data_IF_948059851427
#
_entry.id   IF_948059851427
#
_cell.length_a   1.000
_cell.length_b   1.000
_cell.length_c   1.000
_cell.angle_alpha   90.00
_cell.angle_beta   90.00
_cell.angle_gamma   90.00
#
_symmetry.space_group_name_H-M   'P 1'
#
loop_
_entity.id
_entity.type
_entity.pdbx_description
1 polymer ?
#
# COMPACT_ATOMS: atom_id res chain seq x y z
N UNK A 1 11.74 -7.96 9.10
CA UNK A 1 12.86 -8.44 8.56
C UNK A 1 12.34 -9.33 7.47
N UNK A 2 11.84 -10.64 7.94
CA UNK A 2 11.51 -11.47 6.38
C UNK A 2 10.55 -10.52 5.51
N UNK A 3 9.66 -9.95 6.19
CA UNK A 3 8.77 -9.04 4.96
C UNK A 3 9.67 -8.49 4.15
N UNK A 4 10.70 -7.86 4.39
CA UNK A 4 11.25 -6.73 3.73
C UNK A 4 11.99 -8.01 2.41
N UNK A 5 12.68 -9.12 2.96
CA UNK A 5 13.53 -9.86 2.37
C UNK A 5 12.40 -10.19 1.39
N UNK A 6 11.23 -10.55 1.79
CA UNK A 6 10.52 -10.82 0.65
C UNK A 6 9.76 -9.84 -0.55
N UNK A 7 9.72 -9.18 -0.07
CA UNK A 7 9.65 -7.66 -0.90
C UNK A 7 10.97 -7.79 -1.84
N UNK A 8 11.62 -7.48 -1.20
CA UNK A 8 13.31 -7.51 -1.99
C UNK A 8 13.18 -8.58 -3.54
N UNK A 9 12.91 -9.32 -3.23
CA UNK A 9 13.29 -10.76 -4.23
C UNK A 9 11.89 -10.41 -5.33
N UNK A 10 10.65 -9.69 -4.83
CA UNK A 10 9.41 -9.69 -5.38
C UNK A 10 9.98 -8.52 -6.83
N UNK A 11 10.61 -7.46 -6.40
CA UNK A 11 10.88 -6.57 -6.70
C UNK A 11 12.25 -7.16 -8.17
N UNK A 12 13.44 -8.09 -7.38
CA UNK A 12 14.33 -8.18 -8.42
C UNK A 12 13.65 -9.54 -9.69
N UNK A 13 12.57 -10.09 -9.18
CA UNK A 13 11.98 -11.21 -10.12
C UNK A 13 11.05 -10.58 -11.14
N UNK A 14 10.56 -9.52 -10.76
CA UNK A 14 8.89 -9.32 -11.18
C UNK A 14 9.16 -8.15 -12.49
N UNK A 15 8.32 -8.05 -13.31
CA UNK A 15 7.94 -7.03 -14.00
C UNK A 15 7.88 -5.65 -13.19
N UNK A 16 8.31 -4.39 -13.95
CA UNK A 16 7.97 -3.08 -13.07
C UNK A 16 6.14 -3.30 -12.23
N UNK A 17 5.45 -3.77 -13.27
CA UNK A 17 3.66 -4.15 -12.85
C UNK A 17 3.70 -5.00 -11.78
N UNK A 18 4.58 -5.94 -11.46
CA UNK A 18 4.35 -6.69 -10.30
C UNK A 18 5.01 -6.10 -8.74
N UNK A 19 6.18 -5.28 -9.22
CA UNK A 19 6.98 -4.23 -8.21
C UNK A 19 5.94 -3.17 -7.82
N UNK A 20 4.85 -2.82 -8.72
CA UNK A 20 4.35 -1.51 -8.07
C UNK A 20 2.44 -2.23 -7.94
N UNK A 21 2.32 -3.74 -8.02
CA UNK A 21 1.49 -4.27 -7.30
C UNK A 21 1.35 -4.53 -6.12
N UNK A 22 2.75 -4.81 -5.63
CA UNK A 22 3.19 -5.10 -4.31
C UNK A 22 3.61 -3.75 -3.83
N UNK A 23 3.20 -2.71 -3.86
CA UNK A 23 3.50 -1.46 -3.27
C UNK A 23 2.35 -0.62 -3.12
N UNK A 24 1.33 -1.23 -4.05
CA UNK A 24 -0.13 -1.11 -4.20
C UNK A 24 -0.99 -1.65 -3.03
N UNK A 25 -0.45 -3.04 -2.84
CA UNK A 25 -1.39 -4.02 -1.72
C UNK A 25 -0.77 -3.48 -0.59
N UNK A 26 0.63 -3.28 -0.23
CA UNK A 26 1.18 -3.09 1.20
C UNK A 26 0.62 -1.26 1.44
N UNK A 27 0.03 -0.72 1.02
CA UNK A 27 -0.69 0.82 1.48
C UNK A 27 -2.40 0.83 1.41
N UNK A 28 -2.88 -0.11 0.59
CA UNK A 28 -4.14 -0.51 0.77
C UNK A 28 -4.04 -1.67 2.50
N UNK A 29 -3.82 -2.54 2.45
CA UNK A 29 -3.55 -3.46 3.56
C UNK A 29 -2.94 -2.53 5.24
N UNK A 30 -2.22 -1.86 4.80
CA UNK A 30 -2.14 -0.71 5.81
C UNK A 30 -2.78 0.14 5.84
N UNK A 31 -3.58 0.83 5.09
CA UNK A 31 -5.16 1.58 5.37
C UNK A 31 -6.27 0.80 6.13
N UNK A 32 -6.52 -1.18 5.67
CA UNK A 32 -6.60 -1.79 6.79
C UNK A 32 -6.51 -2.00 7.77
N UNK A 33 -5.32 -2.24 8.51
CA UNK A 33 -4.77 -2.52 9.30
C UNK A 33 -4.82 -1.41 10.51
N UNK A 34 -4.79 0.17 9.73
CA UNK A 34 -5.24 1.26 10.47
C UNK A 34 -6.94 1.14 10.85
N UNK A 35 -7.88 0.58 10.58
CA UNK A 35 -9.15 0.24 10.21
C UNK A 35 -9.32 -0.38 11.86
N UNK A 36 -8.16 -1.36 11.37
CA UNK A 36 -8.94 -2.47 12.85
C UNK A 36 -8.17 -2.25 13.97
N UNK A 37 -7.35 -0.95 13.81
CA UNK A 37 -6.64 -1.05 15.31
C UNK A 37 -7.52 0.10 16.16
N UNK A 38 -7.88 -0.70 17.60
CA UNK A 38 -8.53 -0.14 18.67
C UNK A 38 -7.66 1.29 19.04
N UNK A 39 -8.81 2.15 18.96
CA UNK A 39 -7.99 3.90 19.28
C UNK A 39 -7.94 3.72 21.24
N UNK A 40 -8.08 2.66 21.64
CA UNK A 40 -7.90 2.54 23.45
C UNK A 40 -6.54 3.01 23.74
N UNK A 41 -5.51 3.01 22.80
CA UNK A 41 -4.03 3.70 23.47
C UNK A 41 -4.12 5.25 23.20
N UNK A 42 -5.08 5.73 22.46
CA UNK A 42 -4.84 7.26 21.66
C UNK A 42 -4.86 8.02 22.70
N UNK A 43 -4.04 8.56 23.58
CA UNK A 43 -3.68 9.86 24.60
C UNK A 43 -2.89 10.48 23.58
N UNK A 44 -2.11 10.95 23.00
CA UNK A 44 -1.54 12.04 22.42
C UNK A 44 -2.31 11.79 20.64
N UNK A 45 -2.99 10.93 20.84
CA UNK A 45 -2.68 10.58 18.69
C UNK A 45 -4.40 11.31 18.31
N UNK A 46 -5.21 12.01 19.32
CA UNK A 46 -6.47 12.51 18.98
C UNK A 46 -6.29 13.80 17.90
N UNK A 47 -5.09 14.03 17.30
CA UNK A 47 -5.02 15.28 16.40
C UNK A 47 -4.65 14.79 14.98
N UNK A 48 -4.18 13.30 14.71
CA UNK A 48 -4.22 12.63 13.08
C UNK A 48 -5.32 12.25 12.79
N UNK A 49 -6.11 13.08 11.87
CA UNK A 49 -7.05 12.08 11.23
C UNK A 49 -7.00 10.63 10.80
N UNK A 50 -7.23 9.49 11.58
CA UNK A 50 -7.44 8.11 11.49
C UNK A 50 -7.72 7.92 9.86
N UNK A 51 -9.35 8.64 9.56
CA UNK A 51 -10.05 8.76 8.40
C UNK A 51 -8.93 9.22 7.16
N UNK A 52 -7.99 10.56 7.48
CA UNK A 52 -7.59 11.22 6.64
C UNK A 52 -6.48 9.77 6.31
N UNK A 53 -5.56 9.35 7.49
CA UNK A 53 -4.42 8.35 6.69
C UNK A 53 -4.94 7.59 5.99
N UNK A 54 -6.23 7.13 6.75
CA UNK A 54 -6.63 5.49 5.99
C UNK A 54 -7.13 5.97 4.66
N UNK A 55 -7.78 7.34 4.07
CA UNK A 55 -8.01 7.94 2.43
C UNK A 55 -6.93 7.94 1.90
N UNK A 56 -5.84 8.63 2.57
CA UNK A 56 -4.41 8.99 1.97
C UNK A 56 -4.01 7.45 1.76
N UNK A 57 -3.27 6.74 2.37
CA UNK A 57 -3.18 5.20 2.06
C UNK A 57 -3.86 4.59 1.18
N UNK A 58 -5.19 4.39 1.06
CA UNK A 58 -6.28 4.02 0.32
C UNK A 58 -6.00 4.56 -0.68
N UNK A 59 -6.01 5.62 -1.15
CA UNK A 59 -6.43 6.10 -2.29
C UNK A 59 -4.89 6.38 -2.99
N UNK A 60 -3.82 6.44 -2.71
CA UNK A 60 -2.54 6.50 -3.49
C UNK A 60 -2.07 4.78 -3.05
N UNK A 61 -2.83 3.53 -2.45
CA UNK A 61 -3.07 2.52 -3.09
C UNK A 61 -3.58 1.87 -4.47
N UNK A 62 -4.91 2.23 -4.39
CA UNK A 62 -6.32 2.42 -5.41
C UNK A 62 -5.43 2.84 -6.74
N UNK A 63 -4.72 4.25 -6.86
CA UNK A 63 -4.32 4.93 -7.69
C UNK A 63 -3.59 4.42 -8.69
N UNK A 64 -2.25 3.56 -7.66
CA UNK A 64 -1.46 2.81 -8.27
C UNK A 64 -1.62 1.23 -8.90
N UNK A 65 -2.77 0.97 -8.22
CA UNK A 65 -3.42 -0.65 -8.70
C UNK A 65 -3.61 0.03 -10.21
N UNK A 66 -4.77 1.04 -10.09
CA UNK A 66 -5.58 1.28 -11.37
C UNK A 66 -4.42 1.59 -12.17
N UNK A 67 -3.70 2.53 -12.23
CA UNK A 67 -2.26 2.69 -13.32
C UNK A 67 -1.60 1.67 -13.54
N UNK A 68 -1.18 0.65 -12.51
CA UNK A 68 -0.86 -0.65 -12.96
C UNK A 68 -2.05 -1.30 -14.43
N UNK A 69 -3.41 -1.21 -13.74
CA UNK A 69 -4.20 -2.35 -14.48
C UNK A 69 -4.24 -1.57 -15.75
N UNK A 70 -4.18 -0.08 -16.53
CA UNK A 70 -4.74 0.39 -17.33
C UNK A 70 -3.66 0.69 -18.34
N UNK A 71 -1.97 1.03 -17.77
CA UNK A 71 -1.14 1.26 -19.05
C UNK A 71 -0.79 -0.36 -19.71
N UNK A 72 -0.57 0.18 -20.99
CA UNK A 72 -0.75 -1.17 -21.62
C UNK A 72 0.61 -1.42 -21.43
N UNK A 73 1.22 -2.81 -21.92
CA UNK A 73 2.81 -2.97 -22.04
C UNK A 73 3.21 -2.73 -23.55
N UNK A 74 4.36 -1.89 -23.49
CA UNK A 74 5.10 -1.51 -24.57
C UNK A 74 5.39 -2.91 -25.61
N UNK A 75 5.19 -2.78 -26.52
CA UNK A 75 5.96 -3.55 -28.10
C UNK A 75 7.17 -3.45 -27.62
N UNK A 76 7.11 -4.81 -28.10
CA UNK A 76 8.93 -5.37 -27.71
C UNK A 76 9.32 -4.56 -29.26
#
# INVERSE_FOLDING_TARGET
>A
MVAAAIGMTIVVLGSWRTGVRWIAGALVLAALLRLVLPRRDAGMLAARHRLFDVLFLGSLGGMLLFLVQTIPDQPL
#
